data_IF_915672686828
#
_entry.id   IF_915672686828
#
_cell.length_a   1.000
_cell.length_b   1.000
_cell.length_c   1.000
_cell.angle_alpha   90.00
_cell.angle_beta   90.00
_cell.angle_gamma   90.00
#
_symmetry.space_group_name_H-M   'P 1'
#
loop_
_entity.id
_entity.type
_entity.pdbx_description
1 polymer ?
#
# COMPACT_ATOMS: atom_id res chain seq x y z
N UNK A 1 -4.76 2.07 -4.59
CA UNK A 1 -3.99 2.73 -3.09
C UNK A 1 -2.99 3.47 -2.55
N UNK A 2 -2.88 3.86 -2.04
CA UNK A 2 -1.64 4.27 -2.05
C UNK A 2 -0.43 3.45 -0.63
N UNK A 3 0.59 3.87 -0.63
CA UNK A 3 1.86 3.27 0.27
C UNK A 3 3.03 3.52 0.48
N UNK A 4 3.81 2.95 1.18
CA UNK A 4 5.44 3.44 1.51
C UNK A 4 6.00 2.08 1.37
N UNK A 5 7.26 2.28 0.52
CA UNK A 5 8.10 0.97 -0.30
C UNK A 5 9.50 1.83 0.43
N UNK A 6 10.12 0.86 0.74
CA UNK A 6 11.76 1.04 0.51
C UNK A 6 12.73 0.26 0.21
N UNK A 7 13.92 0.81 -0.05
CA UNK A 7 14.54 -0.29 -0.97
C UNK A 7 14.93 -1.56 -0.26
N UNK A 8 15.23 -2.77 -1.10
CA UNK A 8 15.68 -4.11 -0.88
C UNK A 8 17.10 -4.02 0.06
N UNK A 9 17.11 -4.92 0.76
CA UNK A 9 17.85 -4.56 2.02
C UNK A 9 17.93 -4.00 2.77
N UNK A 10 16.89 -2.88 3.12
CA UNK A 10 16.64 -1.82 4.34
C UNK A 10 15.98 -3.04 5.35
N UNK A 11 16.73 -2.57 6.75
CA UNK A 11 16.79 -3.39 8.19
C UNK A 11 15.67 -3.72 8.25
N UNK A 12 15.13 -4.91 8.64
CA UNK A 12 13.93 -5.13 9.37
C UNK A 12 13.52 -4.50 10.42
N UNK A 13 13.94 -3.83 11.21
CA UNK A 13 13.97 -3.55 12.43
C UNK A 13 13.24 -2.10 12.00
N UNK A 14 13.74 -1.24 11.14
CA UNK A 14 13.70 0.10 10.53
C UNK A 14 12.17 -0.40 9.61
N UNK A 15 11.71 -0.88 9.35
CA UNK A 15 10.75 -1.68 8.25
C UNK A 15 9.80 -1.18 9.82
N UNK A 16 9.64 -2.55 10.59
CA UNK A 16 9.15 -2.74 11.76
C UNK A 16 8.36 -1.44 12.42
N UNK A 17 9.40 -0.83 12.58
CA UNK A 17 9.12 0.44 13.14
C UNK A 17 8.84 1.64 12.76
N UNK A 18 8.68 1.77 11.28
CA UNK A 18 7.70 2.46 10.20
C UNK A 18 6.73 2.18 9.95
N UNK A 19 6.35 0.74 9.93
CA UNK A 19 5.28 0.41 9.85
C UNK A 19 4.10 0.61 11.15
N UNK A 20 4.96 -0.02 11.68
CA UNK A 20 4.20 0.41 13.34
C UNK A 20 3.74 2.06 13.52
N UNK A 21 4.27 3.26 13.39
CA UNK A 21 3.89 5.02 13.16
C UNK A 21 3.45 5.02 12.12
N UNK A 22 3.05 4.14 11.06
CA UNK A 22 2.30 4.80 10.28
C UNK A 22 0.94 4.24 10.67
N UNK A 23 0.99 2.88 11.27
CA UNK A 23 -0.77 2.79 11.68
C UNK A 23 -0.94 2.81 12.76
N UNK A 24 -0.03 3.34 13.52
CA UNK A 24 -0.94 4.55 14.60
C UNK A 24 -1.38 5.41 14.31
N UNK A 25 -0.89 6.35 12.92
CA UNK A 25 -1.04 7.35 11.98
C UNK A 25 -2.56 7.20 12.17
N UNK A 26 -2.48 6.08 10.99
CA UNK A 26 -3.76 5.53 10.62
C UNK A 26 -5.18 5.26 11.38
N UNK A 27 -5.07 5.25 12.49
CA UNK A 27 -5.93 5.08 13.63
C UNK A 27 -6.31 6.33 14.24
N UNK A 28 -5.71 7.88 13.86
CA UNK A 28 -6.19 8.84 14.16
C UNK A 28 -7.38 9.49 14.10
N UNK A 29 -8.48 9.61 14.45
CA UNK A 29 -9.67 10.21 14.00
C UNK A 29 -9.35 11.48 12.88
N UNK A 30 -8.50 12.22 13.11
CA UNK A 30 -8.00 13.55 12.52
C UNK A 30 -8.15 12.69 11.02
N UNK A 31 -7.08 11.75 10.79
CA UNK A 31 -6.54 11.57 10.05
C UNK A 31 -7.30 10.66 8.93
N UNK A 32 -8.25 9.73 9.76
CA UNK A 32 -9.30 8.97 9.28
C UNK A 32 -10.34 9.75 8.43
N UNK A 33 -10.71 11.20 9.22
CA UNK A 33 -11.60 11.73 9.02
C UNK A 33 -11.36 12.03 7.25
N UNK A 34 -9.88 13.06 7.31
CA UNK A 34 -8.88 13.38 6.16
C UNK A 34 -9.25 12.84 5.07
N UNK A 35 -8.66 11.13 5.32
CA UNK A 35 -8.82 10.10 4.02
C UNK A 35 -10.27 10.34 3.53
N UNK A 36 -11.10 10.01 4.56
CA UNK A 36 -12.42 10.16 3.98
C UNK A 36 -13.17 11.13 2.75
N UNK A 37 -13.03 12.24 3.51
CA UNK A 37 -13.33 13.29 3.20
C UNK A 37 -12.44 13.53 1.36
N UNK A 38 -11.58 12.68 1.55
CA UNK A 38 -10.45 12.58 0.08
C UNK A 38 -11.27 11.40 -0.55
N UNK A 39 -12.00 10.58 -0.25
CA UNK A 39 -12.66 9.72 -0.96
C UNK A 39 -12.03 8.54 -1.02
N UNK A 40 -10.97 8.31 0.27
CA UNK A 40 -10.03 7.01 0.61
C UNK A 40 -10.58 6.61 1.66
N UNK A 41 -10.01 5.11 2.33
CA UNK A 41 -10.16 4.38 3.39
C UNK A 41 -8.67 3.88 3.96
N UNK A 42 -8.48 4.36 5.49
CA UNK A 42 -7.19 3.82 5.94
C UNK A 42 -7.47 2.28 5.82
N UNK A 43 -6.03 2.00 5.13
CA UNK A 43 -6.05 0.37 5.76
C UNK A 43 -4.27 0.01 6.02
N UNK A 44 -4.67 -0.26 7.48
CA UNK A 44 -3.35 -0.80 8.33
C UNK A 44 -3.31 -2.09 7.66
N UNK A 45 -2.34 -2.01 7.67
CA UNK A 45 -1.63 -4.14 7.19
C UNK A 45 -0.16 -3.87 7.61
N UNK A 46 0.12 -5.21 8.15
CA UNK A 46 1.40 -5.10 8.39
C UNK A 46 2.34 -5.71 6.60
N UNK A 47 3.63 -5.37 6.99
CA UNK A 47 4.31 -5.32 5.76
C UNK A 47 4.41 -6.32 4.73
N UNK A 48 3.86 -7.40 5.28
CA UNK A 48 4.09 -8.77 4.49
C UNK A 48 2.51 -8.50 3.58
N UNK A 49 1.54 -8.17 4.35
CA UNK A 49 0.01 -7.89 4.20
C UNK A 49 0.10 -7.25 3.05
N UNK A 50 1.00 -6.18 3.14
CA UNK A 50 1.03 -5.09 2.05
C UNK A 50 1.87 -5.25 0.74
N UNK A 51 2.62 -6.49 1.04
CA UNK A 51 3.39 -6.94 0.15
C UNK A 51 2.64 -7.62 -1.11
N UNK A 52 1.60 -8.70 -0.56
CA UNK A 52 0.80 -9.34 -0.71
C UNK A 52 -0.36 -8.15 -1.73
N UNK A 53 -0.81 -7.41 -1.55
CA UNK A 53 -1.75 -6.80 -2.16
C UNK A 53 -0.93 -5.88 -3.38
N UNK A 54 0.73 -5.29 -2.85
CA UNK A 54 1.53 -5.37 -4.50
C UNK A 54 1.28 -6.06 -5.67
N UNK A 55 1.55 -7.32 -5.15
CA UNK A 55 1.71 -8.56 -5.78
C UNK A 55 0.68 -8.77 -6.50
N UNK A 56 -0.66 -9.01 -5.95
CA UNK A 56 -2.05 -9.42 -6.66
C UNK A 56 -2.76 -8.42 -7.41
N UNK A 57 -2.28 -7.30 -7.35
CA UNK A 57 -2.54 -5.80 -7.87
C UNK A 57 -1.72 -6.33 -9.24
N UNK A 58 -0.36 -6.32 -9.16
CA UNK A 58 0.44 -6.75 -10.21
C UNK A 58 0.21 -7.35 -10.93
N UNK A 59 -0.27 -8.37 -10.46
CA UNK A 59 -0.73 -9.71 -10.98
C UNK A 59 -1.93 -9.83 -12.46
N UNK A 60 -3.17 -8.92 -11.49
CA UNK A 60 -4.21 -9.06 -11.96
C UNK A 60 -4.12 -7.23 -13.07
N UNK A 61 -3.45 -6.47 -13.09
CA UNK A 61 -3.38 -5.37 -13.89
C UNK A 61 -2.35 -5.92 -15.22
N UNK A 62 -1.26 -6.92 -14.92
CA UNK A 62 -0.87 -7.34 -15.76
C UNK A 62 -1.18 -8.40 -16.46
N UNK A 63 -2.12 -9.05 -16.32
CA UNK A 63 -3.12 -9.89 -16.80
C UNK A 63 -4.19 -8.93 -17.75
N UNK A 64 -4.84 -8.29 -17.25
CA UNK A 64 -6.12 -7.07 -17.81
C UNK A 64 -5.01 -7.09 -18.88
N UNK A 65 -3.93 -6.25 -18.92
CA UNK A 65 -3.14 -5.36 -19.78
C UNK A 65 -2.79 -5.95 -21.26
N UNK A 66 -2.38 -7.74 -20.88
CA UNK A 66 -2.05 -8.67 -21.74
C UNK A 66 -3.58 -9.42 -22.50
N UNK A 67 -4.84 -9.09 -22.09
CA UNK A 67 -5.66 -9.94 -22.42
C UNK A 67 -6.25 -9.00 -23.24
N UNK A 68 -5.99 -7.23 -22.87
CA UNK A 68 -7.18 -6.16 -23.44
C UNK A 68 -6.09 -5.51 -25.05
N UNK A 69 -5.07 -6.37 -24.55
CA UNK A 69 -3.69 -5.59 -25.98
C UNK A 69 -3.84 -3.76 -25.63
N UNK A 70 -4.04 -3.91 -24.35
CA UNK A 70 -3.83 -2.17 -23.76
C UNK A 70 -2.21 -1.98 -24.56
N UNK A 71 -1.43 -1.19 -24.37
CA UNK A 71 -0.49 0.04 -24.77
C UNK A 71 0.57 0.10 -23.86
N UNK A 72 1.78 -0.03 -22.92
CA UNK A 72 2.11 0.50 -22.15
C UNK A 72 2.53 2.23 -22.84
N UNK A 73 2.10 3.35 -22.95
CA UNK A 73 2.76 4.41 -23.13
C UNK A 73 2.20 5.62 -22.03
#
# INVERSE_FOLDING_TARGET
>A
WYGLVAPVGTPAEAIARLNQAVNEVLRRPEIVATMRAEGTEPMPLTPSEFGQVITDDTRSWGSAIRSLNLPLN
#
